data_IF_218887499698
#
_entry.id   IF_218887499698
#
_cell.length_a   1.000
_cell.length_b   1.000
_cell.length_c   1.000
_cell.angle_alpha   90.00
_cell.angle_beta   90.00
_cell.angle_gamma   90.00
#
_symmetry.space_group_name_H-M   'P 1'
#
loop_
_entity.id
_entity.type
_entity.pdbx_description
1 polymer ?
#
# COMPACT_ATOMS: atom_id res chain seq x y z
N UNK A 1 12.01 28.29 13.45
CA UNK A 1 11.28 27.13 13.46
C UNK A 1 10.76 26.70 12.65
N UNK A 2 9.73 27.15 11.36
CA UNK A 2 9.24 26.77 10.29
C UNK A 2 10.06 26.11 9.37
N UNK A 3 10.98 26.87 8.86
CA UNK A 3 12.21 26.40 7.93
C UNK A 3 12.76 24.93 8.64
N UNK A 4 12.94 24.46 9.72
CA UNK A 4 13.32 23.72 10.22
C UNK A 4 12.42 22.34 9.97
N UNK A 5 11.01 22.63 10.39
CA UNK A 5 10.10 21.74 9.77
C UNK A 5 10.00 21.48 8.90
N UNK A 6 10.25 22.48 7.47
CA UNK A 6 9.75 22.57 6.47
C UNK A 6 11.83 21.36 5.73
N UNK A 7 12.72 22.00 6.11
CA UNK A 7 13.97 20.91 5.76
C UNK A 7 13.36 19.71 6.44
N UNK A 8 13.27 19.41 7.45
CA UNK A 8 12.88 17.93 7.97
C UNK A 8 11.71 16.70 7.04
N UNK A 9 10.22 18.01 6.41
CA UNK A 9 9.86 17.33 5.81
C UNK A 9 10.38 17.08 4.12
N UNK A 10 11.24 17.49 3.62
CA UNK A 10 12.14 17.67 2.50
C UNK A 10 13.06 16.32 2.75
N UNK A 11 13.66 16.21 3.49
CA UNK A 11 14.52 14.70 3.98
C UNK A 11 13.78 13.33 3.88
N UNK A 12 12.66 13.51 4.51
CA UNK A 12 11.79 12.67 4.81
C UNK A 12 10.83 12.31 4.04
N UNK A 13 10.67 13.05 3.17
CA UNK A 13 9.82 12.86 1.75
C UNK A 13 10.40 11.99 0.55
N UNK A 14 11.28 11.69 0.80
CA UNK A 14 12.46 10.81 -0.79
C UNK A 14 12.12 9.72 -0.01
N UNK A 15 11.65 9.14 1.20
CA UNK A 15 11.29 8.12 1.94
C UNK A 15 10.25 6.83 1.05
N UNK A 16 10.63 6.05 0.47
CA UNK A 16 9.53 5.53 -0.26
C UNK A 16 8.12 4.75 0.87
N UNK A 17 8.30 5.36 2.19
CA UNK A 17 7.25 4.95 3.52
C UNK A 17 7.29 6.41 3.57
N UNK A 18 6.75 7.32 3.33
CA UNK A 18 6.53 8.58 3.41
C UNK A 18 5.03 9.03 3.42
N UNK A 19 4.36 8.98 4.41
CA UNK A 19 2.95 9.98 4.11
C UNK A 19 2.10 8.15 4.48
N UNK A 20 2.91 6.93 4.69
CA UNK A 20 1.87 5.82 5.04
C UNK A 20 1.46 5.64 6.40
N UNK A 21 0.32 4.88 6.10
CA UNK A 21 -0.62 4.71 7.85
C UNK A 21 0.25 2.97 7.34
N UNK A 22 0.85 2.51 8.69
CA UNK A 22 1.26 1.41 8.95
C UNK A 22 0.31 0.33 9.97
N UNK A 23 0.27 -0.70 9.59
CA UNK A 23 -0.09 -1.70 10.18
C UNK A 23 0.82 -2.93 10.62
N UNK A 24 0.58 -3.43 11.65
CA UNK A 24 1.40 -4.70 12.17
C UNK A 24 0.63 -5.53 11.99
N UNK A 25 1.14 -6.89 11.26
CA UNK A 25 0.08 -7.94 11.02
C UNK A 25 0.47 -8.88 10.73
N UNK A 26 -0.05 -10.33 11.21
CA UNK A 26 0.93 -11.77 11.30
C UNK A 26 0.27 -12.37 9.98
N UNK A 27 1.51 -12.24 9.04
CA UNK A 27 0.69 -12.96 7.56
C UNK A 27 0.77 -15.00 7.64
N UNK A 28 0.33 -15.28 6.74
CA UNK A 28 0.23 -17.14 7.07
C UNK A 28 0.07 -17.24 5.47
N UNK A 29 1.24 -16.93 4.37
CA UNK A 29 1.02 -17.40 3.75
C UNK A 29 2.35 -17.11 2.55
N UNK A 30 3.16 -16.12 3.21
CA UNK A 30 4.61 -16.43 2.38
C UNK A 30 5.70 -16.70 3.40
N UNK A 31 6.10 -17.66 2.89
CA UNK A 31 7.29 -18.37 4.15
C UNK A 31 8.31 -17.96 4.12
N UNK A 32 8.66 -16.80 3.03
CA UNK A 32 10.20 -16.59 3.25
C UNK A 32 10.00 -15.30 4.18
N UNK A 33 8.72 -14.80 4.73
CA UNK A 33 8.71 -13.22 5.17
C UNK A 33 8.85 -13.92 6.95
N UNK A 34 9.12 -13.10 7.66
CA UNK A 34 8.62 -13.27 9.28
C UNK A 34 7.27 -13.51 9.52
N UNK A 35 6.51 -14.27 10.38
CA UNK A 35 5.35 -14.19 10.92
C UNK A 35 4.45 -13.05 10.52
N UNK A 36 5.14 -11.98 11.86
CA UNK A 36 4.87 -10.69 11.98
C UNK A 36 5.37 -9.88 11.02
N UNK A 37 4.79 -9.22 10.50
CA UNK A 37 5.18 -8.69 9.32
C UNK A 37 4.58 -6.66 9.35
N UNK A 38 5.26 -5.63 8.91
CA UNK A 38 4.79 -4.61 9.05
C UNK A 38 3.81 -4.20 7.62
N UNK A 39 2.84 -3.85 7.48
CA UNK A 39 2.28 -3.01 5.85
C UNK A 39 2.17 -1.44 5.96
N UNK A 40 2.74 -1.35 5.44
CA UNK A 40 2.72 0.29 4.79
C UNK A 40 2.17 0.75 3.65
N UNK A 41 0.54 1.48 3.56
CA UNK A 41 -0.20 1.76 2.64
C UNK A 41 0.30 3.42 2.42
N UNK A 42 0.43 4.24 1.38
CA UNK A 42 0.55 4.58 0.73
C UNK A 42 0.34 5.35 -0.66
N UNK A 43 0.56 6.53 -1.25
CA UNK A 43 0.08 7.09 -2.25
C UNK A 43 0.89 6.06 -3.53
N UNK A 44 1.65 5.54 -3.10
CA UNK A 44 2.51 4.43 -3.97
C UNK A 44 1.88 3.50 -4.20
N UNK A 45 1.64 2.92 -3.01
CA UNK A 45 0.90 1.31 -3.41
C UNK A 45 1.02 0.74 -1.60
N UNK A 46 1.31 -0.76 -1.71
CA UNK A 46 1.40 -1.51 -0.62
C UNK A 46 3.08 -1.66 -0.30
N UNK A 47 3.49 -1.66 0.88
CA UNK A 47 4.82 -2.20 1.28
C UNK A 47 4.60 -3.09 2.30
N UNK A 48 5.53 -4.12 2.21
CA UNK A 48 5.90 -5.00 3.03
C UNK A 48 7.20 -4.86 3.91
N UNK A 49 7.42 -4.65 5.14
CA UNK A 49 8.53 -3.81 5.75
C UNK A 49 8.60 -5.49 7.13
N UNK A 50 9.75 -5.74 7.46
CA UNK A 50 10.36 -6.52 8.51
C UNK A 50 9.95 -5.76 9.76
N UNK A 51 9.73 -6.40 10.69
CA UNK A 51 8.86 -5.11 11.77
C UNK A 51 10.15 -4.61 13.06
N UNK A 52 11.04 -5.29 12.93
CA UNK A 52 12.34 -4.95 14.23
C UNK A 52 13.42 -4.06 12.82
N UNK A 53 13.94 -4.32 11.33
CA UNK A 53 14.77 -3.74 10.95
C UNK A 53 14.34 -2.57 10.16
N UNK A 54 13.32 -2.55 10.37
CA UNK A 54 12.52 -1.98 9.39
C UNK A 54 12.82 -1.73 7.57
N UNK A 55 13.24 -2.98 7.00
CA UNK A 55 14.13 -3.10 5.80
C UNK A 55 12.17 -3.46 4.91
N UNK A 56 12.23 -3.30 3.58
CA UNK A 56 11.43 -3.19 2.64
C UNK A 56 11.64 -4.66 1.93
N UNK A 57 10.73 -5.34 2.19
CA UNK A 57 10.79 -6.73 2.00
C UNK A 57 10.13 -6.83 0.47
N UNK A 58 8.71 -5.95 0.08
CA UNK A 58 8.71 -5.71 -1.02
C UNK A 58 7.38 -4.75 -1.49
N UNK A 59 7.45 -4.23 -2.26
CA UNK A 59 6.73 -2.82 -2.69
C UNK A 59 5.45 -3.60 -4.09
N UNK A 60 4.59 -3.41 -3.56
CA UNK A 60 3.20 -3.50 -4.72
C UNK A 60 2.56 -2.34 -5.08
N UNK A 61 2.79 -1.55 -6.45
CA UNK A 61 2.17 -0.62 -6.86
C UNK A 61 0.50 -0.80 -6.91
N UNK A 62 -0.72 -0.23 -6.95
CA UNK A 62 -2.18 -0.38 -6.76
C UNK A 62 -2.12 -1.05 -8.00
N UNK A 63 -1.19 -0.58 -9.35
CA UNK A 63 -1.94 -1.37 -10.91
C UNK A 63 -1.22 -2.66 -10.72
N UNK A 64 -0.85 -3.47 -9.52
CA UNK A 64 -0.61 -4.57 -9.55
C UNK A 64 -1.63 -5.38 -8.77
N UNK A 65 -2.03 -4.86 -7.89
CA UNK A 65 -3.33 -4.82 -6.57
C UNK A 65 -4.41 -5.44 -7.89
N UNK A 66 -4.83 -6.93 -7.63
CA UNK A 66 -5.72 -7.62 -8.94
C UNK A 66 -6.85 -7.64 -7.65
N UNK A 67 -7.07 -7.88 -6.29
CA UNK A 67 -8.21 -8.15 -5.47
C UNK A 67 -7.70 -7.52 -4.44
N UNK A 68 -8.77 -7.18 -3.21
CA UNK A 68 -8.34 -7.25 -1.80
C UNK A 68 -9.45 -7.68 -0.88
N UNK A 69 -9.92 -7.86 -0.05
CA UNK A 69 -10.88 -7.82 1.23
C UNK A 69 -10.73 -8.09 2.49
N UNK A 70 -11.89 -7.66 3.10
CA UNK A 70 -11.43 -7.94 4.85
C UNK A 70 -12.25 -8.79 5.39
N UNK A 71 -12.28 -8.68 6.75
CA UNK A 71 -13.35 -9.21 7.69
C UNK A 71 -12.78 -9.06 9.07
N UNK A 72 -13.67 -9.28 9.98
CA UNK A 72 -13.45 -9.27 11.65
C UNK A 72 -11.98 -9.19 12.28
N UNK A 73 -11.24 -10.26 11.33
CA UNK A 73 -10.04 -10.88 11.98
C UNK A 73 -9.37 -10.98 10.74
N UNK A 74 -9.12 -11.17 9.97
CA UNK A 74 -8.41 -10.96 8.79
C UNK A 74 -8.12 -10.03 7.41
N UNK A 75 -7.04 -9.69 6.93
CA UNK A 75 -7.01 -8.55 5.70
C UNK A 75 -6.30 -9.86 4.41
N UNK A 76 -7.27 -9.82 3.47
CA UNK A 76 -6.13 -10.87 2.45
C UNK A 76 -6.36 -9.70 0.91
N UNK A 77 -5.09 -10.07 0.58
CA UNK A 77 -4.76 -9.41 -0.57
C UNK A 77 -4.08 -10.04 -1.79
N UNK A 78 -4.42 -10.15 -2.80
CA UNK A 78 -4.02 -10.81 -4.41
C UNK A 78 -3.03 -9.70 -5.18
N UNK A 79 -2.17 -9.89 -5.29
CA UNK A 79 -0.91 -9.32 -6.35
C UNK A 79 -1.13 -10.15 -7.57
N UNK A 80 -0.86 -9.28 -8.76
CA UNK A 80 0.02 -9.66 -9.75
C UNK A 80 -1.55 -10.64 -10.83
N UNK A 81 -0.94 -10.85 -11.86
CA UNK A 81 -2.27 -11.06 -12.71
C UNK A 81 -2.74 -12.05 -13.12
N UNK A 82 -3.45 -12.57 -13.92
CA UNK A 82 -3.87 -14.06 -14.02
C UNK A 82 -3.10 -15.10 -13.78
N UNK A 83 -1.82 -15.48 -14.37
CA UNK A 83 -0.54 -16.51 -14.89
C UNK A 83 0.47 -16.21 -13.01
N UNK A 84 1.24 -15.62 -12.83
CA UNK A 84 1.44 -15.12 -11.36
C UNK A 84 0.79 -14.00 -10.12
N UNK A 85 0.05 -14.96 -9.59
CA UNK A 85 -0.89 -14.23 -8.30
C UNK A 85 -0.09 -15.14 -6.66
N UNK A 86 0.02 -13.89 -6.61
CA UNK A 86 0.60 -14.00 -4.72
C UNK A 86 -0.33 -13.19 -4.47
N UNK A 87 -0.83 -14.56 -3.18
CA UNK A 87 -1.90 -14.19 -2.17
C UNK A 87 -0.79 -13.90 -0.78
N UNK A 88 -1.62 -12.93 -0.22
CA UNK A 88 -1.25 -12.56 1.00
C UNK A 88 -1.98 -12.26 2.41
N UNK A 89 -2.19 -13.23 2.75
CA UNK A 89 -3.41 -13.73 4.26
C UNK A 89 -3.26 -13.29 5.66
N UNK A 90 -3.24 -11.96 5.93
CA UNK A 90 -3.02 -11.55 7.53
C UNK A 90 -3.94 -11.91 7.92
N UNK A 91 -3.46 -11.94 9.19
CA UNK A 91 -4.72 -12.05 10.86
C UNK A 91 -4.44 -10.82 11.36
N UNK A 92 -5.52 -9.86 11.20
CA UNK A 92 -5.65 -8.57 12.07
C UNK A 92 -6.87 -7.89 12.32
N UNK A 93 -7.24 -6.79 13.54
CA UNK A 93 -8.23 -6.69 13.62
C UNK A 93 -8.93 -5.33 13.04
N UNK A 94 -7.93 -4.68 12.40
CA UNK A 94 -7.76 -3.35 11.53
C UNK A 94 -7.94 -3.68 10.10
N UNK A 95 -8.35 -5.13 9.40
CA UNK A 95 -8.62 -5.06 7.95
C UNK A 95 -9.46 -4.19 7.12
N UNK A 96 -10.96 -3.70 7.99
CA UNK A 96 -11.85 -3.07 7.40
C UNK A 96 -10.80 -1.44 7.10
N UNK A 97 -9.66 -1.02 8.25
CA UNK A 97 -9.34 0.32 7.60
C UNK A 97 -8.75 0.03 6.54
N UNK A 98 -7.84 -1.15 5.89
CA UNK A 98 -6.85 -1.31 5.35
C UNK A 98 -7.50 -1.98 3.79
N UNK A 99 -8.78 -2.16 3.51
CA UNK A 99 -9.60 -2.28 2.77
C UNK A 99 -9.70 -0.72 1.99
N UNK A 100 -10.35 0.30 3.05
CA UNK A 100 -11.11 1.46 2.93
C UNK A 100 -10.18 2.69 2.56
N UNK A 101 -8.35 2.24 3.22
CA UNK A 101 -7.26 2.75 2.54
C UNK A 101 -6.87 2.27 0.79
N UNK A 102 -6.93 1.36 0.30
CA UNK A 102 -6.57 0.82 -0.70
C UNK A 102 -7.48 1.17 -1.59
N UNK A 103 -8.78 1.00 -1.01
CA UNK A 103 -10.16 1.70 -1.73
C UNK A 103 -9.85 2.99 -2.65
N UNK A 104 -9.97 3.19 -1.36
CA UNK A 104 -9.89 5.36 -1.60
C UNK A 104 -9.08 5.62 -2.17
N UNK A 105 -7.49 5.12 -2.56
CA UNK A 105 -6.30 5.52 -3.05
C UNK A 105 -6.34 4.66 -4.64
N UNK A 106 -7.40 3.81 -4.89
CA UNK A 106 -7.36 2.78 -5.66
C UNK A 106 -8.32 3.84 -7.13
N UNK A 107 -9.47 4.18 -6.50
CA UNK A 107 -10.53 5.15 -6.65
C UNK A 107 -9.96 6.61 -6.96
N UNK A 108 -8.95 6.98 -6.47
CA UNK A 108 -8.53 8.54 -6.49
C UNK A 108 -7.74 8.59 -7.83
N UNK A 109 -6.95 7.04 -7.83
CA UNK A 109 -5.83 6.92 -8.98
C UNK A 109 -7.04 7.22 -10.07
N UNK A 110 -7.61 6.23 -9.93
CA UNK A 110 -8.44 5.72 -11.34
C UNK A 110 -9.41 6.99 -11.76
N UNK A 111 -10.22 7.80 -10.58
CA UNK A 111 -10.21 8.83 -11.34
C UNK A 111 -9.83 9.96 -11.94
N UNK A 112 -8.45 10.28 -11.34
CA UNK A 112 -7.41 11.50 -11.70
C UNK A 112 -6.90 10.99 -13.10
N UNK A 113 -6.64 9.17 -13.29
CA UNK A 113 -6.35 8.87 -15.02
C UNK A 113 -7.24 9.07 -15.75
N UNK A 114 -8.47 9.38 -14.94
CA UNK A 114 -9.68 9.67 -16.40
C UNK A 114 -9.78 11.13 -16.58
N UNK A 115 -9.56 11.82 -15.24
CA UNK A 115 -9.87 13.15 -15.83
C UNK A 115 -8.41 14.03 -17.12
N UNK A 116 -7.26 13.31 -16.47
CA UNK A 116 -5.86 13.70 -17.59
C UNK A 116 -5.94 13.07 -18.88
N UNK A 117 -6.76 11.74 -19.28
CA UNK A 117 -7.28 11.27 -20.35
C UNK A 117 -8.19 12.32 -21.10
N UNK A 118 -9.00 12.68 -20.12
CA UNK A 118 -10.28 13.84 -21.05
C UNK A 118 -9.56 15.34 -21.44
N UNK A 119 -8.98 15.62 -20.28
CA UNK A 119 -7.80 16.99 -21.16
C UNK A 119 -7.31 16.73 -22.46
N UNK A 120 -6.51 15.17 -22.04
CA UNK A 120 -5.95 15.36 -23.39
C UNK A 120 -6.48 15.79 -24.51
N UNK A 121 -7.62 15.01 -24.55
CA UNK A 121 -8.61 15.05 -25.70
C UNK A 121 -9.11 16.52 -26.44
N UNK A 122 -9.08 17.37 -25.86
CA UNK A 122 -9.42 19.33 -25.44
C UNK A 122 -7.69 19.66 -25.93
N UNK A 123 -6.97 19.17 -26.43
CA UNK A 123 -5.26 19.68 -26.52
C UNK A 123 -5.52 19.30 -27.96
N UNK A 124 -5.76 18.12 -28.59
CA UNK A 124 -5.69 17.81 -30.04
C UNK A 124 -6.83 18.27 -30.69
#
# INVERSE_FOLDING_TARGET
MEQAKLRFLKIIYEWPTFGSTFFEVKQTTEPTYPDIILIGINKQGVNILHPQTKDVLATHEFSELSNWSSGNTYFHLTIGNIMRKTKLLCETSQGYKMDDLITSYTDYIRNSTMKEKEREKFIL
#
